data_IF_932008169337
#
_entry.id   IF_932008169337
#
_cell.length_a   1.000
_cell.length_b   1.000
_cell.length_c   1.000
_cell.angle_alpha   90.00
_cell.angle_beta   90.00
_cell.angle_gamma   90.00
#
_symmetry.space_group_name_H-M   'P 1'
#
loop_
_entity.id
_entity.type
_entity.pdbx_description
1 polymer ?
#
# COMPACT_ATOMS: atom_id res chain seq x y z
N UNK A 1 67.03 17.28 -69.13
CA UNK A 1 66.55 19.21 -69.30
C UNK A 1 65.47 19.08 -70.16
N UNK A 2 66.12 18.99 -72.05
CA UNK A 2 64.93 19.16 -72.47
C UNK A 2 63.51 18.50 -72.50
N UNK A 3 63.66 17.46 -72.29
CA UNK A 3 62.31 16.51 -72.17
C UNK A 3 61.44 16.58 -70.78
N UNK A 4 62.27 16.80 -70.12
CA UNK A 4 61.55 17.03 -69.03
C UNK A 4 60.60 18.42 -69.07
N UNK A 5 61.28 19.54 -69.11
CA UNK A 5 60.68 20.70 -69.57
C UNK A 5 59.62 20.61 -70.21
N UNK A 6 59.65 20.01 -71.66
CA UNK A 6 58.55 19.47 -72.48
C UNK A 6 57.20 18.85 -71.87
N UNK A 7 57.76 17.57 -70.94
CA UNK A 7 56.40 17.07 -70.08
C UNK A 7 56.32 17.96 -68.91
N UNK A 8 56.49 18.89 -68.72
CA UNK A 8 55.49 19.34 -67.45
C UNK A 8 55.07 20.38 -68.32
N UNK A 9 55.42 20.92 -69.28
CA UNK A 9 54.67 21.67 -70.42
C UNK A 9 52.96 20.88 -71.31
N UNK A 10 53.32 20.03 -71.00
CA UNK A 10 52.32 18.47 -71.81
C UNK A 10 51.85 18.42 -70.70
N UNK A 11 51.74 18.51 -69.29
CA UNK A 11 51.24 17.88 -67.89
C UNK A 11 50.31 19.11 -68.18
N UNK A 12 50.69 20.60 -67.94
CA UNK A 12 49.99 21.91 -67.77
C UNK A 12 49.07 21.79 -68.34
N UNK A 13 49.00 21.39 -70.43
CA UNK A 13 48.06 21.53 -70.93
C UNK A 13 47.44 20.43 -70.60
N UNK A 14 47.51 19.37 -70.19
CA UNK A 14 46.27 17.80 -69.66
C UNK A 14 45.80 18.28 -68.22
N UNK A 15 46.42 19.12 -67.54
CA UNK A 15 45.61 19.40 -66.25
C UNK A 15 44.13 19.70 -66.51
N UNK A 16 44.19 20.94 -67.56
CA UNK A 16 42.66 21.82 -67.80
C UNK A 16 41.16 20.82 -68.29
N UNK A 17 41.95 19.95 -69.01
CA UNK A 17 40.63 18.89 -68.87
C UNK A 17 39.94 17.86 -68.26
N UNK A 18 41.14 18.00 -67.39
CA UNK A 18 41.29 16.68 -66.54
C UNK A 18 40.70 17.47 -64.91
N UNK A 19 41.22 19.23 -64.51
CA UNK A 19 40.52 19.80 -63.83
C UNK A 19 38.74 19.54 -64.11
N UNK A 20 38.64 20.02 -64.86
CA UNK A 20 37.12 20.60 -65.60
C UNK A 20 36.13 19.22 -65.17
N UNK A 21 37.07 18.27 -65.51
CA UNK A 21 35.89 16.76 -65.41
C UNK A 21 36.05 17.07 -63.57
N UNK A 22 36.89 16.88 -63.07
CA UNK A 22 36.67 16.91 -61.52
C UNK A 22 35.87 18.42 -61.09
N UNK A 23 35.54 19.77 -61.86
CA UNK A 23 34.68 20.52 -61.14
C UNK A 23 33.64 19.56 -61.72
N UNK A 24 33.25 18.81 -62.54
CA UNK A 24 31.95 18.83 -62.93
C UNK A 24 31.09 17.75 -62.48
N UNK A 25 32.37 16.80 -61.66
CA UNK A 25 31.90 15.26 -60.80
C UNK A 25 31.57 16.02 -59.75
N UNK A 26 32.19 17.05 -59.02
CA UNK A 26 32.15 17.50 -57.92
C UNK A 26 30.93 18.85 -57.84
N UNK A 27 30.53 19.07 -58.60
CA UNK A 27 29.39 19.90 -58.51
C UNK A 27 27.64 18.90 -58.49
N UNK A 28 27.74 17.38 -58.85
CA UNK A 28 26.76 16.69 -58.75
C UNK A 28 26.65 16.25 -57.14
N UNK A 29 27.58 16.32 -56.85
CA UNK A 29 27.43 16.09 -54.65
C UNK A 29 27.57 16.84 -53.97
N UNK A 30 26.44 17.83 -53.48
CA UNK A 30 26.05 18.58 -52.60
C UNK A 30 26.37 18.28 -51.02
N UNK A 31 27.07 18.88 -50.43
CA UNK A 31 27.46 18.62 -48.77
C UNK A 31 26.01 18.99 -48.43
N UNK A 32 25.82 17.34 -47.21
CA UNK A 32 24.53 17.85 -46.55
C UNK A 32 24.74 18.58 -45.22
N UNK A 33 23.08 19.27 -44.96
CA UNK A 33 23.02 20.07 -43.74
C UNK A 33 22.41 19.56 -42.90
N UNK A 34 23.45 19.52 -41.88
CA UNK A 34 22.75 18.50 -40.38
C UNK A 34 21.97 19.08 -39.51
N UNK A 35 21.97 20.65 -39.72
CA UNK A 35 21.20 21.16 -39.00
C UNK A 35 19.62 20.76 -39.38
N UNK A 36 19.36 19.80 -39.96
CA UNK A 36 17.86 19.94 -41.03
C UNK A 36 17.75 18.41 -40.78
N UNK A 37 18.12 17.23 -39.69
CA UNK A 37 17.76 15.92 -39.17
C UNK A 37 16.21 15.59 -40.23
N UNK A 38 15.31 16.05 -39.28
CA UNK A 38 14.20 15.43 -39.52
C UNK A 38 13.32 15.96 -40.79
N UNK A 39 14.17 16.96 -41.76
CA UNK A 39 13.76 17.23 -42.68
C UNK A 39 14.23 16.67 -44.06
N UNK A 40 15.74 16.17 -44.31
CA UNK A 40 16.44 15.69 -44.98
C UNK A 40 17.15 14.56 -44.97
N UNK A 41 16.20 13.09 -45.37
CA UNK A 41 15.73 11.44 -45.55
C UNK A 41 18.49 11.16 -45.58
N UNK A 42 18.81 12.24 -46.44
CA UNK A 42 20.34 11.69 -45.98
C UNK A 42 20.89 12.18 -45.67
N UNK A 43 20.32 13.29 -44.61
CA UNK A 43 21.39 13.34 -43.19
C UNK A 43 20.81 12.49 -41.82
N UNK A 44 19.80 12.28 -42.15
CA UNK A 44 19.03 10.62 -41.27
C UNK A 44 20.18 9.33 -41.31
N UNK A 45 20.54 9.11 -42.51
CA UNK A 45 21.81 8.16 -42.32
C UNK A 45 22.37 8.89 -42.80
N UNK A 46 23.13 9.31 -42.79
CA UNK A 46 24.83 10.18 -41.72
C UNK A 46 24.96 10.23 -40.68
N UNK A 47 23.44 10.33 -39.45
CA UNK A 47 24.06 10.29 -38.47
C UNK A 47 22.93 8.91 -37.79
N UNK A 48 22.36 8.32 -38.07
CA UNK A 48 22.41 6.69 -37.68
C UNK A 48 23.10 6.01 -37.29
N UNK A 49 23.36 5.59 -36.16
CA UNK A 49 24.37 4.71 -35.22
C UNK A 49 24.35 2.94 -36.87
N UNK A 50 23.28 2.79 -37.60
CA UNK A 50 23.94 1.86 -38.51
C UNK A 50 24.40 2.26 -39.88
N UNK A 51 24.14 3.49 -39.47
CA UNK A 51 24.43 4.04 -41.42
C UNK A 51 23.54 4.38 -42.33
N UNK A 52 22.49 3.91 -41.61
CA UNK A 52 21.16 3.87 -42.27
C UNK A 52 20.12 3.78 -41.38
N UNK A 53 18.92 5.03 -42.12
CA UNK A 53 17.76 5.08 -41.67
C UNK A 53 17.01 3.62 -41.51
N UNK A 54 15.88 3.54 -40.54
CA UNK A 54 14.74 2.39 -40.30
C UNK A 54 13.97 2.05 -40.87
N UNK A 55 14.32 1.24 -42.31
CA UNK A 55 13.67 0.86 -43.56
C UNK A 55 11.92 1.17 -43.32
N UNK A 56 10.97 1.17 -44.29
CA UNK A 56 9.29 1.11 -44.30
C UNK A 56 9.12 -0.65 -43.71
N UNK A 57 8.58 -0.66 -43.02
CA UNK A 57 7.65 -1.68 -42.51
C UNK A 57 6.99 -3.05 -43.33
N UNK A 58 6.91 -2.52 -44.67
CA UNK A 58 6.74 -3.45 -45.54
C UNK A 58 8.19 -4.54 -46.38
N UNK A 59 9.62 -3.04 -46.38
CA UNK A 59 10.28 -3.45 -46.92
C UNK A 59 11.23 -4.15 -45.56
N UNK A 60 11.02 -4.41 -44.63
CA UNK A 60 11.45 -5.42 -43.73
C UNK A 60 11.24 -6.62 -44.37
N UNK A 61 12.18 -7.95 -44.40
CA UNK A 61 11.77 -9.13 -45.30
C UNK A 61 11.78 -9.93 -44.23
N UNK A 62 11.99 -9.72 -42.43
CA UNK A 62 11.41 -10.37 -41.17
C UNK A 62 10.98 -9.57 -40.30
N UNK A 63 9.50 -9.87 -39.85
CA UNK A 63 8.67 -8.78 -38.98
C UNK A 63 7.62 -9.69 -39.02
N UNK A 64 7.10 -8.84 -38.07
CA UNK A 64 5.37 -9.36 -37.59
C UNK A 64 5.34 -10.75 -36.71
N UNK A 65 4.81 -11.06 -36.23
CA UNK A 65 5.09 -12.53 -35.72
C UNK A 65 6.45 -13.17 -35.00
N UNK A 66 7.57 -13.22 -36.17
CA UNK A 66 9.09 -13.86 -35.04
C UNK A 66 9.47 -12.30 -34.65
N UNK A 67 9.08 -11.27 -34.64
CA UNK A 67 9.87 -10.20 -33.50
C UNK A 67 9.05 -9.88 -32.18
N UNK A 68 7.90 -11.03 -32.06
CA UNK A 68 6.99 -10.69 -31.04
C UNK A 68 7.63 -10.98 -29.72
N UNK A 69 8.02 -10.18 -28.85
CA UNK A 69 8.74 -9.93 -27.33
C UNK A 69 7.42 -10.66 -26.41
N UNK A 70 7.48 -12.19 -26.81
CA UNK A 70 6.28 -12.64 -26.11
C UNK A 70 6.89 -13.79 -24.87
N UNK A 71 8.64 -13.50 -24.74
CA UNK A 71 9.16 -13.90 -24.00
C UNK A 71 9.01 -13.75 -22.58
N UNK A 72 8.47 -12.49 -22.32
CA UNK A 72 8.15 -12.04 -20.87
C UNK A 72 6.39 -12.39 -20.28
N UNK A 73 6.40 -13.74 -20.73
CA UNK A 73 5.13 -14.44 -20.04
C UNK A 73 5.28 -14.88 -18.95
N UNK A 74 4.33 -15.03 -18.18
CA UNK A 74 4.18 -16.39 -16.85
C UNK A 74 2.52 -16.28 -16.57
N UNK A 75 2.26 -17.58 -15.98
CA UNK A 75 1.18 -17.91 -15.33
C UNK A 75 1.15 -17.62 -14.21
N UNK A 76 -0.12 -16.96 -13.79
CA UNK A 76 -0.47 -17.10 -12.05
C UNK A 76 -1.01 -18.16 -11.64
N UNK A 77 -0.88 -18.94 -10.76
CA UNK A 77 -1.66 -20.26 -10.37
C UNK A 77 -2.09 -19.15 -9.06
N UNK A 78 -3.98 -18.81 -9.36
CA UNK A 78 -4.43 -18.29 -7.97
C UNK A 78 -5.44 -19.15 -6.78
N UNK A 79 -5.51 -19.33 -5.58
CA UNK A 79 -6.70 -19.83 -5.72
C UNK A 79 -7.52 -19.15 -4.93
N UNK A 80 -8.65 -20.18 -5.27
CA UNK A 80 -10.26 -19.24 -4.98
C UNK A 80 -9.94 -18.30 -4.05
N UNK A 81 -10.06 -18.10 -2.94
CA UNK A 81 -9.92 -17.04 -1.76
C UNK A 81 -8.59 -16.19 -2.18
N UNK A 82 -7.47 -16.73 -2.46
CA UNK A 82 -6.30 -15.91 -2.01
C UNK A 82 -6.34 -14.78 -2.51
N UNK A 83 -6.12 -13.77 -1.39
CA UNK A 83 -5.90 -12.05 -1.22
C UNK A 83 -4.98 -11.62 -1.72
N UNK A 84 -3.89 -12.54 -1.52
CA UNK A 84 -2.50 -12.19 -2.40
C UNK A 84 -1.56 -12.80 -3.07
N UNK A 85 -1.61 -12.41 -4.27
CA UNK A 85 -0.24 -13.65 -5.42
C UNK A 85 0.82 -13.68 -4.63
N UNK A 86 1.13 -15.22 -4.21
CA UNK A 86 2.77 -15.37 -3.90
C UNK A 86 3.46 -15.31 -4.60
N UNK A 87 2.75 -16.08 -6.04
CA UNK A 87 4.13 -15.69 -7.25
C UNK A 87 4.85 -15.19 -7.83
N UNK A 88 5.12 -13.45 -7.17
CA UNK A 88 5.95 -12.62 -7.29
C UNK A 88 5.57 -12.15 -8.77
N UNK A 89 4.35 -12.23 -9.34
CA UNK A 89 4.00 -11.72 -10.68
C UNK A 89 3.76 -10.03 -10.22
N UNK A 90 3.42 -9.60 -11.42
CA UNK A 90 3.27 -7.70 -11.11
C UNK A 90 1.76 -7.79 -10.49
N UNK A 91 1.67 -6.50 -9.41
CA UNK A 91 0.57 -6.76 -8.91
C UNK A 91 -0.33 -4.77 -9.17
N UNK A 92 -1.34 -5.18 -9.15
CA UNK A 92 -2.18 -3.77 -9.19
C UNK A 92 -2.35 -2.79 -8.54
N UNK A 93 -2.55 -1.55 -8.45
CA UNK A 93 -2.57 -0.24 -7.79
C UNK A 93 -3.48 -0.61 -6.64
N UNK A 94 -3.25 -0.59 -5.61
CA UNK A 94 -4.87 0.01 -4.58
C UNK A 94 -5.41 0.65 -4.92
N UNK A 95 -5.72 1.01 -5.74
CA UNK A 95 -7.25 2.06 -6.12
C UNK A 95 -7.53 0.67 -6.83
N UNK A 96 -7.32 -0.22 -7.14
CA UNK A 96 -8.12 -1.42 -8.06
C UNK A 96 -8.50 -2.25 -6.79
N UNK A 97 -9.56 -2.92 -6.72
CA UNK A 97 -10.28 -3.35 -5.86
C UNK A 97 -10.07 -5.21 -5.86
N UNK A 98 -9.09 -5.55 -6.06
CA UNK A 98 -8.34 -6.69 -6.02
C UNK A 98 -6.94 -7.29 -5.37
N UNK A 99 -6.25 -7.81 -5.27
CA UNK A 99 -5.06 -8.73 -4.53
C UNK A 99 -4.29 -7.83 -3.41
N UNK A 100 -5.00 -8.02 -2.63
CA UNK A 100 -5.45 -7.46 -1.04
C UNK A 100 -5.23 -5.96 -0.71
N UNK A 101 -6.21 -5.28 -1.90
CA UNK A 101 -6.53 -3.95 -1.65
C UNK A 101 -7.37 -3.29 -0.35
N UNK A 102 -7.61 -4.55 0.07
CA UNK A 102 -8.54 -3.82 1.21
C UNK A 102 -7.23 -3.55 2.81
N UNK A 103 -6.03 -4.34 2.63
CA UNK A 103 -5.18 -4.29 3.46
C UNK A 103 -4.66 -2.68 3.32
N UNK A 104 -3.93 -2.96 2.45
CA UNK A 104 -3.50 -1.52 1.62
C UNK A 104 -3.91 -0.34 1.95
N UNK A 105 -5.50 -0.30 1.06
CA UNK A 105 -6.02 1.03 1.45
C UNK A 105 -6.73 1.60 3.06
N UNK A 106 -6.25 0.52 4.04
CA UNK A 106 -6.47 1.07 5.20
C UNK A 106 -5.26 1.47 5.65
N UNK A 107 -3.80 1.24 5.63
CA UNK A 107 -2.67 0.98 5.51
C UNK A 107 -2.29 2.72 6.03
N UNK A 108 -1.55 3.48 6.76
CA UNK A 108 -1.95 4.79 7.03
C UNK A 108 -0.94 5.27 6.78
N UNK A 109 0.13 5.05 5.80
CA UNK A 109 0.75 5.77 4.45
C UNK A 109 -0.11 5.44 3.30
N UNK A 110 -1.45 4.90 3.02
CA UNK A 110 -2.14 4.86 1.96
C UNK A 110 -2.59 6.28 1.60
N UNK A 111 -2.38 7.28 0.45
CA UNK A 111 -3.03 8.22 -0.20
C UNK A 111 -4.01 7.73 -1.15
N UNK A 112 -5.12 7.92 -1.30
CA UNK A 112 -6.00 8.05 -2.66
C UNK A 112 -6.25 9.74 -2.98
N UNK A 113 -6.06 9.87 -4.15
CA UNK A 113 -6.11 11.37 -4.91
C UNK A 113 -7.45 12.03 -4.77
N UNK A 114 -8.69 11.08 -4.52
CA UNK A 114 -9.78 11.17 -4.57
C UNK A 114 -10.41 11.72 -3.26
N UNK A 115 -11.74 12.10 -3.02
CA UNK A 115 -12.40 12.46 -1.54
C UNK A 115 -12.96 11.23 -1.63
N UNK A 116 -13.48 10.75 -0.16
CA UNK A 116 -13.37 9.71 0.55
C UNK A 116 -15.44 9.96 0.28
N UNK A 117 -16.79 8.59 0.22
CA UNK A 117 -17.54 8.69 -0.79
C UNK A 117 -18.52 9.57 0.15
N UNK A 118 -18.13 9.27 1.41
CA UNK A 118 -19.17 10.06 2.29
C UNK A 118 -19.27 11.86 2.27
N UNK A 119 -18.21 11.99 2.03
CA UNK A 119 -17.82 13.59 1.43
C UNK A 119 -18.43 13.94 0.30
N UNK A 120 -18.78 12.93 -0.95
CA UNK A 120 -18.75 13.11 -2.04
C UNK A 120 -20.18 14.61 -1.77
N UNK A 121 -20.07 14.97 -2.99
CA UNK A 121 -21.69 15.67 -3.45
C UNK A 121 -22.01 15.49 -4.54
N UNK A 122 -21.80 14.27 -5.80
CA UNK A 122 -22.08 14.05 -6.90
C UNK A 122 -23.73 13.78 -7.16
N UNK A 123 -24.01 14.31 -8.00
CA UNK A 123 -24.99 13.25 -9.15
C UNK A 123 -24.88 12.07 -9.96
N UNK A 124 -23.72 12.01 -10.53
CA UNK A 124 -22.89 11.34 -11.37
C UNK A 124 -21.80 10.19 -10.64
N UNK A 125 -22.15 9.37 -10.77
CA UNK A 125 -21.19 7.86 -10.53
C UNK A 125 -21.01 7.47 -9.22
N UNK A 126 -22.40 7.72 -8.63
CA UNK A 126 -23.11 7.24 -7.48
C UNK A 126 -23.61 6.17 -7.91
N UNK A 127 -23.59 5.06 -6.90
CA UNK A 127 -23.80 3.84 -6.55
C UNK A 127 -25.25 3.80 -6.05
N UNK A 128 -26.34 2.85 -6.25
CA UNK A 128 -27.37 2.61 -5.30
C UNK A 128 -27.67 2.87 -3.67
N UNK A 129 -26.53 1.82 -3.38
CA UNK A 129 -26.23 2.14 -2.20
C UNK A 129 -25.61 3.62 -1.66
N UNK A 130 -24.48 4.10 -2.58
CA UNK A 130 -24.14 5.38 -1.78
C UNK A 130 -25.42 6.56 -1.81
N UNK A 131 -25.97 6.43 -2.79
CA UNK A 131 -27.06 7.33 -2.90
C UNK A 131 -27.74 7.10 -1.85
N UNK A 132 -28.76 6.38 -1.47
CA UNK A 132 -29.41 5.86 -0.52
C UNK A 132 -29.34 6.05 0.88
N UNK A 133 -27.98 5.30 1.29
CA UNK A 133 -27.24 5.57 2.67
C UNK A 133 -25.99 6.67 2.34
N UNK A 134 -26.18 7.72 3.53
CA UNK A 134 -25.77 8.64 3.68
C UNK A 134 -25.66 8.71 5.11
N UNK A 135 -24.50 9.56 5.40
CA UNK A 135 -24.59 9.53 7.05
C UNK A 135 -25.93 10.27 7.69
N UNK A 136 -26.40 9.40 8.51
CA UNK A 136 -27.54 9.93 9.13
C UNK A 136 -27.69 11.54 10.10
N UNK A 137 -26.40 12.07 10.25
CA UNK A 137 -26.35 13.05 11.33
C UNK A 137 -25.57 13.99 10.74
N UNK A 138 -25.57 15.08 10.71
CA UNK A 138 -24.80 16.59 10.15
C UNK A 138 -23.63 16.78 11.58
N UNK A 139 -23.96 16.20 12.53
CA UNK A 139 -23.02 16.46 13.55
C UNK A 139 -21.77 15.88 13.31
N UNK A 140 -22.00 13.98 12.83
CA UNK A 140 -21.21 13.40 12.40
C UNK A 140 -20.33 13.93 11.38
N UNK A 141 -20.93 14.43 10.24
CA UNK A 141 -20.20 14.80 9.24
C UNK A 141 -19.41 16.02 9.56
N UNK A 142 -19.92 16.84 10.45
CA UNK A 142 -18.91 17.74 10.83
C UNK A 142 -17.77 17.29 11.40
N UNK A 143 -17.53 16.42 12.40
CA UNK A 143 -16.71 15.72 12.92
C UNK A 143 -15.63 15.14 11.91
N UNK A 144 -16.48 14.17 11.05
CA UNK A 144 -15.17 13.85 10.16
C UNK A 144 -14.82 14.59 8.86
N UNK A 145 -15.84 16.23 8.70
CA UNK A 145 -15.35 16.41 7.65
C UNK A 145 -13.87 17.34 8.26
N UNK A 146 -14.02 17.51 9.58
CA UNK A 146 -13.08 18.14 10.36
C UNK A 146 -11.58 17.49 10.13
N UNK A 147 -11.38 16.33 10.98
CA UNK A 147 -10.54 15.59 10.59
C UNK A 147 -9.80 15.45 9.55
N UNK A 148 -11.14 14.95 8.42
CA UNK A 148 -10.31 14.53 7.24
C UNK A 148 -9.40 16.11 6.52
N UNK A 149 -10.11 17.61 6.74
CA UNK A 149 -9.64 18.44 6.43
C UNK A 149 -8.01 18.38 6.65
N UNK A 150 -8.16 18.51 8.11
CA UNK A 150 -6.91 18.78 8.85
C UNK A 150 -5.61 18.20 8.91
N UNK A 151 -6.19 16.66 8.59
CA UNK A 151 -4.74 15.82 8.50
C UNK A 151 -4.73 15.28 7.18
N UNK A 152 -5.90 14.27 6.76
CA UNK A 152 -5.58 13.51 5.48
C UNK A 152 -5.96 14.10 4.03
N UNK A 153 -6.75 15.42 4.21
CA UNK A 153 -6.27 15.92 2.92
C UNK A 153 -5.43 16.55 1.77
N UNK A 154 -4.63 17.43 2.84
CA UNK A 154 -3.23 17.91 2.03
C UNK A 154 -2.11 16.93 2.15
N UNK A 155 -2.29 16.30 3.28
CA UNK A 155 -1.07 15.61 3.74
C UNK A 155 -0.55 14.66 1.98
N UNK A 156 0.55 14.22 2.11
CA UNK A 156 1.55 13.23 0.97
C UNK A 156 1.14 13.91 -0.37
N UNK A 157 0.49 15.15 -0.55
CA UNK A 157 0.08 15.26 -2.00
C UNK A 157 1.31 15.71 -3.52
N UNK A 158 2.62 15.25 -3.05
CA UNK A 158 3.75 15.32 -3.81
C UNK A 158 3.89 13.53 -4.18
N UNK A 159 2.98 13.07 -3.77
CA UNK A 159 3.26 11.11 -3.99
C UNK A 159 1.93 11.27 -5.18
N UNK A 160 1.21 12.26 -4.94
CA UNK A 160 -0.31 12.16 -5.97
C UNK A 160 0.30 12.59 -7.53
N UNK A 161 0.73 11.16 -8.43
CA UNK A 161 1.01 11.65 -9.92
C UNK A 161 -0.36 12.66 -10.40
N UNK A 162 0.17 12.87 -11.93
CA UNK A 162 -0.71 13.76 -12.76
C UNK A 162 -2.00 13.09 -13.13
N UNK A 163 -1.88 11.72 -12.91
CA UNK A 163 -3.42 10.82 -13.46
C UNK A 163 -4.45 11.11 -11.82
N UNK A 164 -3.79 11.82 -11.05
CA UNK A 164 -4.75 11.52 -9.58
C UNK A 164 -4.26 10.20 -8.99
N UNK A 165 -3.55 9.31 -9.04
CA UNK A 165 -3.04 8.14 -8.37
C UNK A 165 -1.40 8.46 -7.76
N UNK A 166 -1.78 8.09 -6.76
CA UNK A 166 0.25 8.10 -5.40
C UNK A 166 0.39 7.00 -6.07
N UNK A 167 1.91 6.99 -6.36
CA UNK A 167 2.71 6.11 -6.19
C UNK A 167 3.08 5.36 -5.67
N UNK A 168 3.43 4.26 -5.27
CA UNK A 168 4.17 3.38 -3.82
C UNK A 168 4.82 4.05 -3.60
N UNK A 169 5.44 4.05 -2.61
CA UNK A 169 6.54 4.05 -1.56
C UNK A 169 7.34 3.01 -1.79
N UNK A 170 8.85 3.46 -2.36
CA UNK A 170 9.69 2.66 -2.79
C UNK A 170 10.49 2.36 -1.67
N UNK A 171 11.22 1.60 -1.14
CA UNK A 171 12.27 1.44 0.27
C UNK A 171 13.46 1.74 -0.63
N UNK A 172 13.85 2.29 0.03
CA UNK A 172 15.76 2.66 -0.63
C UNK A 172 17.04 2.16 -0.02
N UNK A 173 16.39 1.93 1.40
CA UNK A 173 17.74 1.20 2.17
C UNK A 173 17.49 -0.08 2.62
N UNK A 174 18.34 -1.18 3.07
CA UNK A 174 17.75 -2.38 3.77
C UNK A 174 17.44 -2.45 4.97
N UNK A 175 17.44 -1.50 5.46
CA UNK A 175 17.06 -1.04 6.98
C UNK A 175 15.79 0.08 7.01
N UNK A 176 15.02 0.02 5.45
CA UNK A 176 14.13 1.53 5.63
C UNK A 176 12.30 0.32 6.01
N UNK A 177 11.89 0.84 6.95
CA UNK A 177 10.48 -0.03 7.14
C UNK A 177 9.18 1.09 6.60
N UNK A 178 8.87 0.33 6.27
CA UNK A 178 7.43 0.82 4.94
C UNK A 178 6.81 1.68 6.35
N UNK A 179 6.57 1.29 7.71
CA UNK A 179 6.29 1.66 8.73
C UNK A 179 6.07 0.91 9.86
N UNK A 180 5.43 0.99 10.92
CA UNK A 180 5.46 0.23 12.31
C UNK A 180 4.14 -0.43 12.13
N UNK A 181 4.24 -1.68 12.25
CA UNK A 181 3.41 -3.47 12.14
C UNK A 181 3.29 -3.84 13.10
N UNK A 182 4.19 -4.08 14.02
CA UNK A 182 4.07 -4.46 14.97
C UNK A 182 3.44 -3.94 16.53
N UNK A 183 3.68 -2.78 16.73
CA UNK A 183 3.16 -1.97 17.81
C UNK A 183 2.05 -0.80 16.98
N UNK A 184 1.07 -1.54 16.55
CA UNK A 184 0.15 -0.73 15.90
C UNK A 184 -0.37 0.50 16.34
N UNK A 185 -0.47 0.34 17.97
CA UNK A 185 -1.42 1.50 18.99
C UNK A 185 0.07 2.96 19.37
N UNK A 186 0.54 3.39 18.42
CA UNK A 186 2.10 4.16 18.75
C UNK A 186 1.44 5.71 19.48
N UNK A 187 0.29 6.04 19.04
CA UNK A 187 0.13 7.40 19.09
C UNK A 187 -1.47 7.48 20.14
N UNK A 188 -1.78 6.16 20.38
CA UNK A 188 -2.63 6.00 21.58
C UNK A 188 -3.93 6.51 21.52
N UNK A 189 -4.86 7.66 21.93
CA UNK A 189 -6.01 7.74 21.95
C UNK A 189 -6.62 9.33 21.24
N UNK A 190 -7.31 8.58 20.27
CA UNK A 190 -7.61 10.39 19.03
C UNK A 190 -9.04 10.23 18.25
N UNK A 191 -9.46 10.59 17.11
CA UNK A 191 -9.86 10.93 16.61
C UNK A 191 -9.89 9.75 15.05
N UNK A 192 -8.61 9.93 15.24
CA UNK A 192 -7.63 9.48 13.82
C UNK A 192 -8.41 7.84 14.05
N UNK A 193 -8.08 7.04 12.56
CA UNK A 193 -8.35 5.46 12.28
C UNK A 193 -7.36 4.60 12.44
N UNK A 194 -6.14 5.31 12.99
CA UNK A 194 -4.49 4.77 13.88
C UNK A 194 -4.56 4.63 15.32
N UNK A 195 -5.57 5.38 15.92
CA UNK A 195 -5.78 5.47 17.25
C UNK A 195 -6.63 4.68 18.35
N UNK A 196 -7.12 4.78 19.25
CA UNK A 196 -7.69 4.06 19.97
C UNK A 196 -9.02 4.95 19.84
N UNK A 197 -10.39 4.78 20.06
CA UNK A 197 -11.29 5.39 19.99
C UNK A 197 -12.01 5.36 21.47
N UNK A 198 -11.41 4.61 22.55
CA UNK A 198 -12.08 3.90 23.78
C UNK A 198 -12.34 5.36 24.43
N UNK A 199 -13.53 5.00 24.70
CA UNK A 199 -14.55 5.98 26.02
C UNK A 199 -13.20 6.72 27.12
N UNK A 200 -13.71 7.81 27.52
CA UNK A 200 -12.85 8.08 28.63
C UNK A 200 -12.98 7.56 30.03
N UNK A 201 -14.10 7.08 29.85
CA UNK A 201 -14.85 6.60 31.37
C UNK A 201 -14.36 4.15 31.21
N UNK A 202 -13.80 4.11 30.08
CA UNK A 202 -13.81 2.69 30.19
C UNK A 202 -12.50 2.51 29.93
N UNK A 203 -11.69 3.18 30.48
CA UNK A 203 -10.14 3.30 30.17
C UNK A 203 -9.45 1.93 30.92
N UNK A 204 -8.53 0.83 30.16
CA UNK A 204 -7.76 -0.16 31.22
C UNK A 204 -9.01 -1.12 31.37
N UNK A 205 -9.92 -1.41 30.62
CA UNK A 205 -10.84 -3.01 31.00
C UNK A 205 -10.33 -3.73 30.38
N UNK A 206 -10.56 -5.11 31.10
CA UNK A 206 -10.02 -6.26 30.17
C UNK A 206 -10.64 -6.61 29.08
N UNK A 207 -12.13 -6.12 29.05
CA UNK A 207 -13.13 -6.43 27.58
C UNK A 207 -12.40 -4.96 26.38
N UNK A 208 -12.02 -4.22 26.56
CA UNK A 208 -12.25 -2.79 25.43
C UNK A 208 -10.35 -2.29 26.02
N UNK A 209 -9.70 -2.45 24.96
CA UNK A 209 -8.68 -1.52 24.80
C UNK A 209 -7.59 -2.27 24.43
N UNK A 210 -7.10 -1.53 23.09
CA UNK A 210 -5.72 -1.77 22.16
C UNK A 210 -4.66 -0.77 22.37
N UNK A 211 -4.49 0.22 23.00
CA UNK A 211 -3.71 1.34 23.77
C UNK A 211 -3.59 1.18 25.19
N UNK A 212 -2.28 1.38 25.76
CA UNK A 212 -2.05 1.12 26.76
C UNK A 212 -2.55 2.30 27.78
N UNK A 213 -3.55 2.62 28.43
CA UNK A 213 -4.38 3.13 29.98
C UNK A 213 -3.22 3.92 30.52
N UNK A 214 -1.96 3.26 30.94
CA UNK A 214 -0.73 4.07 31.65
C UNK A 214 0.38 3.85 31.68
N UNK A 215 1.29 4.69 31.10
CA UNK A 215 3.06 4.19 30.86
C UNK A 215 3.41 4.14 32.11
N UNK A 216 4.41 3.16 32.20
CA UNK A 216 5.69 3.28 32.94
C UNK A 216 4.70 3.15 34.61
N UNK A 217 3.37 2.88 34.99
CA UNK A 217 2.40 2.73 36.19
C UNK A 217 2.93 1.29 36.82
N UNK A 218 3.85 0.89 37.51
CA UNK A 218 3.79 -0.70 38.28
C UNK A 218 2.30 -0.65 38.75
N UNK A 219 1.69 -1.94 39.29
CA UNK A 219 0.54 -2.00 39.86
C UNK A 219 0.60 -1.92 41.24
N UNK A 220 1.90 -2.41 42.09
CA UNK A 220 2.55 -2.56 43.12
C UNK A 220 2.22 -0.66 43.51
N UNK A 221 2.67 0.45 42.37
CA UNK A 221 2.75 1.85 43.05
C UNK A 221 1.52 2.33 42.95
N UNK A 222 0.32 2.07 41.95
CA UNK A 222 -0.88 1.90 42.02
C UNK A 222 -1.82 1.49 43.07
N UNK A 223 -1.61 0.22 43.66
CA UNK A 223 -2.13 -0.26 44.83
C UNK A 223 -1.49 0.46 46.07
N UNK A 224 -0.35 1.26 46.43
CA UNK A 224 0.09 1.91 47.18
C UNK A 224 -0.35 3.14 47.29
N UNK A 225 -1.45 3.44 46.37
CA UNK A 225 -1.91 4.81 46.35
C UNK A 225 -3.15 4.71 46.20
N UNK A 226 -3.72 3.57 46.73
CA UNK A 226 -5.20 2.70 46.93
C UNK A 226 -6.05 3.39 45.54
N UNK A 227 -5.38 3.48 45.00
CA UNK A 227 -6.31 3.06 43.19
C UNK A 227 -6.92 1.63 43.00
N UNK A 228 -8.18 1.52 42.62
CA UNK A 228 -8.48 0.07 42.80
C UNK A 228 -7.77 -0.26 40.58
N UNK A 229 -7.69 -1.67 40.88
CA UNK A 229 -6.92 -2.04 39.73
C UNK A 229 -7.80 -2.32 38.91
N UNK A 230 -7.95 -1.05 37.70
CA UNK A 230 -9.38 -0.88 36.41
C UNK A 230 -9.55 -2.12 35.70
N UNK A 231 -8.89 -3.13 36.30
CA UNK A 231 -8.90 -4.35 34.41
C UNK A 231 -9.70 -5.29 35.75
N UNK A 232 -9.56 -5.14 37.18
CA UNK A 232 -10.55 -6.18 38.08
C UNK A 232 -12.08 -5.41 37.61
N UNK A 233 -12.41 -4.30 37.42
CA UNK A 233 -13.99 -3.52 36.79
C UNK A 233 -14.71 -4.42 36.60
N UNK A 234 -16.21 -4.96 36.47
CA UNK A 234 -16.75 -6.25 35.82
C UNK A 234 -17.27 -5.35 34.92
N UNK A 235 -17.81 -6.28 34.01
CA UNK A 235 -18.71 -6.52 32.87
C UNK A 235 -19.85 -6.78 33.13
N UNK A 236 -21.03 -6.68 32.47
CA UNK A 236 -22.28 -6.87 32.66
C UNK A 236 -22.81 -7.43 31.58
N UNK A 237 -21.97 -7.59 30.76
CA UNK A 237 -22.20 -8.28 29.14
C UNK A 237 -21.23 -9.43 29.22
N UNK A 238 -20.00 -9.45 29.80
CA UNK A 238 -19.04 -10.65 29.45
C UNK A 238 -19.39 -11.76 30.84
N UNK A 239 -20.18 -10.85 32.01
CA UNK A 239 -20.50 -11.65 33.15
C UNK A 239 -21.61 -11.40 33.82
N UNK A 240 -21.97 -12.53 33.48
CA UNK A 240 -23.52 -12.99 33.92
C UNK A 240 -23.55 -12.98 35.89
N UNK A 241 -22.39 -12.75 36.49
CA UNK A 241 -22.36 -12.84 38.04
C UNK A 241 -22.23 -11.55 38.67
N UNK A 242 -21.43 -10.93 37.42
CA UNK A 242 -21.25 -9.19 37.45
C UNK A 242 -23.03 -8.24 38.12
N UNK A 243 -24.21 -8.85 37.26
CA UNK A 243 -25.00 -7.98 37.43
C UNK A 243 -25.79 -8.52 38.98
N UNK A 244 -25.38 -9.62 39.83
CA UNK A 244 -26.25 -10.00 41.40
C UNK A 244 -25.42 -9.00 41.61
N UNK A 245 -24.33 -8.50 42.08
CA UNK A 245 -23.37 -7.51 42.80
C UNK A 245 -23.54 -6.27 42.49
N UNK A 246 -24.43 -5.45 41.95
CA UNK A 246 -24.28 -4.01 41.77
C UNK A 246 -24.91 -3.42 42.40
N UNK A 247 -24.82 -3.79 43.59
CA UNK A 247 -25.50 -3.44 45.16
C UNK A 247 -24.43 -2.49 45.60
N UNK A 248 -24.55 -1.02 45.79
CA UNK A 248 -23.46 -0.49 46.14
C UNK A 248 -23.70 -0.46 48.18
N UNK A 249 -24.54 -1.45 48.75
CA UNK A 249 -24.53 -1.57 50.03
C UNK A 249 -23.36 -3.27 50.52
N UNK A 250 -22.47 -2.52 51.56
CA UNK A 250 -21.92 -3.85 51.87
C UNK A 250 -22.52 -5.24 52.45
N UNK A 251 -22.63 -6.17 51.77
CA UNK A 251 -23.43 -7.00 52.34
C UNK A 251 -22.95 -7.60 53.82
N UNK A 252 -23.87 -7.40 54.57
CA UNK A 252 -24.17 -7.50 56.09
C UNK A 252 -24.55 -9.05 55.97
N UNK A 253 -23.58 -9.66 56.76
CA UNK A 253 -23.65 -11.07 56.68
C UNK A 253 -25.24 -11.88 57.44
N UNK A 254 -25.72 -10.65 57.97
CA UNK A 254 -27.35 -11.28 58.27
C UNK A 254 -28.42 -10.67 57.59
N UNK A 255 -27.76 -10.06 56.05
CA UNK A 255 -28.83 -9.76 55.44
C UNK A 255 -29.83 -11.05 54.78
N UNK A 256 -30.59 -10.87 54.39
CA UNK A 256 -31.64 -11.68 53.17
C UNK A 256 -30.95 -12.01 51.97
N UNK A 257 -30.66 -11.18 51.83
CA UNK A 257 -29.98 -10.65 50.02
C UNK A 257 -28.63 -11.93 50.22
N UNK A 258 -27.70 -11.23 51.06
CA UNK A 258 -26.40 -12.05 51.35
C UNK A 258 -26.43 -13.71 51.39
N UNK A 259 -27.52 -13.63 52.74
CA UNK A 259 -27.60 -15.36 52.24
C UNK A 259 -28.04 -16.43 51.14
N UNK A 260 -29.33 -15.51 50.54
CA UNK A 260 -29.46 -16.17 49.18
C UNK A 260 -28.19 -16.07 47.93
N UNK A 261 -27.82 -15.09 48.18
CA UNK A 261 -26.10 -15.16 47.00
C UNK A 261 -25.47 -16.10 47.92
N UNK A 262 -25.13 -16.61 49.05
CA UNK A 262 -24.36 -17.42 49.48
C UNK A 262 -24.66 -18.69 49.52
N UNK A 263 -26.25 -18.93 49.40
CA UNK A 263 -26.86 -20.55 48.81
C UNK A 263 -26.97 -20.46 47.62
N UNK A 264 -26.79 -19.38 46.52
CA UNK A 264 -26.49 -19.45 45.14
C UNK A 264 -24.92 -19.96 44.96
N UNK A 265 -24.29 -19.12 45.61
CA UNK A 265 -22.71 -19.72 45.52
C UNK A 265 -22.75 -21.24 46.00
N UNK A 266 -23.00 -21.34 46.98
CA UNK A 266 -22.68 -23.34 47.33
C UNK A 266 -23.16 -24.26 46.47
N UNK A 267 -24.81 -23.72 45.59
CA UNK A 267 -25.44 -24.65 44.62
C UNK A 267 -24.64 -24.55 43.35
N UNK A 268 -24.00 -23.25 43.16
CA UNK A 268 -22.89 -22.96 41.81
C UNK A 268 -21.75 -23.77 42.10
N UNK A 269 -21.52 -24.02 43.08
CA UNK A 269 -19.85 -24.91 43.76
C UNK A 269 -20.35 -26.70 43.32
N UNK A 270 -21.73 -26.74 43.58
CA UNK A 270 -22.19 -27.91 43.14
C UNK A 270 -21.42 -28.24 41.13
N UNK A 271 -21.94 -27.03 40.56
CA UNK A 271 -21.31 -26.97 39.26
C UNK A 271 -20.06 -26.85 38.94
N UNK A 272 -19.13 -26.34 39.92
CA UNK A 272 -17.68 -26.68 40.04
C UNK A 272 -16.75 -27.77 40.09
N UNK A 273 -17.41 -28.74 40.71
CA UNK A 273 -17.38 -30.23 40.49
C UNK A 273 -16.78 -30.58 38.33
N UNK A 274 -17.86 -30.48 37.87
CA UNK A 274 -17.74 -30.51 36.50
C UNK A 274 -17.07 -29.86 36.03
N UNK A 275 -16.30 -28.76 36.23
CA UNK A 275 -15.57 -27.58 35.71
C UNK A 275 -14.13 -28.03 36.12
N UNK A 276 -13.69 -29.03 36.07
CA UNK A 276 -12.71 -29.33 36.36
C UNK A 276 -11.77 -29.90 35.32
N UNK A 277 -12.52 -30.17 34.06
CA UNK A 277 -12.21 -30.90 33.06
C UNK A 277 -12.38 -30.90 31.91
N UNK A 278 -12.40 -29.61 31.49
CA UNK A 278 -12.35 -28.92 30.37
C UNK A 278 -10.70 -28.04 30.03
N UNK A 279 -9.98 -27.85 31.12
CA UNK A 279 -8.42 -27.47 31.02
C UNK A 279 -7.70 -28.32 31.18
N UNK A 280 -7.60 -29.89 31.19
CA UNK A 280 -6.93 -31.09 31.42
C UNK A 280 -7.32 -32.12 30.55
N UNK A 281 -7.65 -31.51 29.24
CA UNK A 281 -7.05 -32.12 27.84
C UNK A 281 -5.72 -32.39 27.63
N UNK A 282 -5.02 -32.92 27.47
CA UNK A 282 -3.70 -33.23 26.69
C UNK A 282 -3.51 -32.27 25.22
N UNK A 283 -3.31 -31.16 25.39
CA UNK A 283 -3.13 -30.31 24.43
C UNK A 283 -2.04 -31.15 23.26
N UNK A 284 -3.04 -32.04 22.57
CA UNK A 284 -1.35 -32.50 21.37
C UNK A 284 -1.35 -31.01 20.65
N UNK A 285 -0.58 -30.63 20.74
CA UNK A 285 0.15 -29.66 19.86
C UNK A 285 0.24 -30.04 18.38
N UNK A 286 -0.68 -30.07 17.56
CA UNK A 286 -0.43 -29.61 16.16
C UNK A 286 0.48 -28.70 15.43
N UNK A 287 1.00 -27.63 15.99
CA UNK A 287 2.26 -26.93 15.94
C UNK A 287 3.49 -27.25 15.54
N UNK A 288 3.55 -28.54 16.02
CA UNK A 288 5.02 -28.91 15.32
C UNK A 288 5.00 -30.36 14.35
N UNK A 289 4.67 -29.93 13.16
CA UNK A 289 4.89 -31.23 11.95
C UNK A 289 6.31 -30.73 12.00
N UNK A 290 7.29 -31.82 12.51
CA UNK A 290 8.78 -31.59 11.52
C UNK A 290 8.50 -31.87 10.33
N UNK A 291 9.61 -30.82 9.51
CA UNK A 291 10.02 -30.98 8.05
C UNK A 291 10.24 -32.75 8.33
N UNK A 292 10.13 -33.50 7.17
CA UNK A 292 10.05 -34.20 6.69
C UNK A 292 11.33 -34.13 5.01
N UNK A 293 12.57 -34.06 5.40
CA UNK A 293 13.31 -34.40 4.32
C UNK A 293 12.77 -35.41 3.05
N UNK A 294 12.60 -35.31 2.18
CA UNK A 294 12.24 -36.58 0.96
C UNK A 294 12.90 -35.06 -0.02
#
# INVERSE_FOLDING_TARGET
MKKEALARERSLAAQSPYMTQVATYRARNPPLDHSRLMQDPKVQDWASIAGTRRSLATNVPDGGARVNVNHLKYKRDADFTSTTPYDGGPSYNPETCVQNWTEDRRDKNYKSGFHPKELRRPTRYDSEYSARFKPTTADYVGRLTHTYNTTSRFEGLTRVGTNGIAAPVLPKRAADTSGEHVFYAKDGFGPGATQDHTAPTARGRFWVGTAPHVAHDTITHSTLRAEPLEFQQRCPMEDARSKILMGNKPLTHESDRTLRIRDDLIATNAFARTWRTMYQSEHVDFSRRPATVR
#
